data_IF_537157078033
#
_entry.id   IF_537157078033
#
_cell.length_a   1.000
_cell.length_b   1.000
_cell.length_c   1.000
_cell.angle_alpha   90.00
_cell.angle_beta   90.00
_cell.angle_gamma   90.00
#
_symmetry.space_group_name_H-M   'P 1'
#
loop_
_entity.id
_entity.type
_entity.pdbx_description
1 polymer ?
#
# COMPACT_ATOMS: atom_id res chain seq x y z
N UNK A 1 19.65 -50.43 -20.16
CA UNK A 1 18.13 -49.86 -19.12
C UNK A 1 18.48 -48.68 -19.23
N UNK A 2 17.53 -47.67 -19.65
CA UNK A 2 17.56 -46.32 -19.39
C UNK A 2 16.76 -45.83 -17.98
N UNK A 3 17.71 -45.63 -16.87
CA UNK A 3 16.55 -45.30 -15.43
C UNK A 3 16.42 -43.78 -16.23
N UNK A 4 15.21 -43.30 -16.55
CA UNK A 4 14.28 -42.03 -16.28
C UNK A 4 13.96 -42.11 -14.76
N UNK A 5 14.94 -41.13 -14.29
CA UNK A 5 14.67 -40.34 -12.80
C UNK A 5 13.59 -39.46 -13.12
N UNK A 6 12.18 -39.55 -12.73
CA UNK A 6 11.12 -38.77 -13.07
C UNK A 6 11.69 -37.79 -11.75
N UNK A 7 12.31 -36.99 -12.30
CA UNK A 7 12.46 -35.70 -11.59
C UNK A 7 10.80 -34.72 -11.48
N UNK A 8 10.12 -35.54 -10.11
CA UNK A 8 8.97 -34.52 -10.03
C UNK A 8 9.24 -33.37 -9.85
N UNK A 9 9.19 -32.79 -11.46
CA UNK A 9 8.56 -31.11 -11.09
C UNK A 9 6.92 -31.33 -10.24
N UNK A 10 6.96 -30.96 -8.82
CA UNK A 10 6.33 -30.79 -7.83
C UNK A 10 6.55 -29.15 -8.23
N UNK A 11 6.28 -28.66 -9.39
CA UNK A 11 6.06 -27.40 -9.32
C UNK A 11 5.51 -26.47 -8.66
N UNK A 12 6.01 -25.80 -8.18
CA UNK A 12 5.68 -24.68 -7.54
C UNK A 12 3.93 -24.39 -7.12
N UNK A 13 3.06 -24.94 -7.03
CA UNK A 13 2.03 -24.75 -6.43
C UNK A 13 1.38 -24.36 -4.87
N UNK A 14 2.55 -24.25 -4.11
CA UNK A 14 2.61 -24.27 -2.70
C UNK A 14 3.11 -23.26 -1.67
N UNK A 15 2.80 -22.16 -2.23
CA UNK A 15 3.20 -20.71 -1.33
C UNK A 15 3.07 -19.39 -1.92
N UNK A 16 1.87 -18.88 -1.99
CA UNK A 16 1.67 -17.78 -2.91
C UNK A 16 1.25 -17.17 -1.47
N UNK A 17 2.05 -16.52 -0.69
CA UNK A 17 1.85 -16.11 0.88
C UNK A 17 0.95 -14.33 0.42
N UNK A 18 0.63 -13.59 1.40
CA UNK A 18 -0.34 -12.53 1.00
C UNK A 18 0.92 -11.54 0.76
N UNK A 19 0.60 -10.67 -0.79
CA UNK A 19 1.61 -9.76 -1.01
C UNK A 19 0.96 -8.37 -1.45
N UNK A 20 1.39 -7.49 -1.03
CA UNK A 20 0.98 -5.58 -1.24
C UNK A 20 1.98 -5.26 -1.77
N UNK A 21 1.40 -4.22 -2.83
CA UNK A 21 2.88 -3.92 -3.48
C UNK A 21 1.90 -2.16 -3.72
N UNK A 22 2.48 -1.38 -3.24
CA UNK A 22 2.29 0.25 -3.44
C UNK A 22 2.85 0.80 -4.53
N UNK A 23 2.46 1.36 -5.52
CA UNK A 23 3.38 1.74 -6.69
C UNK A 23 3.37 3.45 -6.54
N UNK A 24 2.96 4.36 -5.82
CA UNK A 24 2.04 5.42 -5.52
C UNK A 24 2.18 5.75 -4.46
N UNK A 25 2.74 7.06 -3.86
CA UNK A 25 3.53 7.54 -4.44
C UNK A 25 5.11 7.33 -4.82
N UNK A 26 5.98 7.75 -5.62
CA UNK A 26 6.99 7.49 -6.11
C UNK A 26 7.67 7.64 -5.25
N UNK A 27 9.40 7.24 -4.95
CA UNK A 27 10.04 7.99 -3.90
C UNK A 27 11.00 8.87 -4.62
N UNK A 28 10.83 9.97 -3.78
CA UNK A 28 11.49 11.83 -4.33
C UNK A 28 10.11 12.68 -4.52
N UNK A 29 8.67 11.83 -4.67
CA UNK A 29 7.81 12.87 -5.13
C UNK A 29 7.31 14.22 -4.42
N UNK A 30 7.21 15.25 -4.84
CA UNK A 30 6.88 16.49 -3.74
C UNK A 30 5.10 16.94 -4.48
N UNK A 31 4.88 17.17 -3.31
CA UNK A 31 2.94 17.78 -3.59
C UNK A 31 3.18 18.95 -3.00
N UNK A 32 2.29 19.63 -3.85
CA UNK A 32 1.70 21.06 -3.12
C UNK A 32 0.91 20.81 -2.47
N UNK A 33 0.23 22.26 -1.67
CA UNK A 33 -0.64 22.09 -0.61
C UNK A 33 -1.81 22.01 -1.56
N UNK A 34 -2.88 21.48 -1.16
CA UNK A 34 -4.43 21.40 -1.66
C UNK A 34 -4.65 20.58 -3.49
N UNK A 35 -3.34 20.56 -3.60
CA UNK A 35 -2.84 19.37 -5.09
C UNK A 35 -3.84 17.71 -4.83
N UNK A 36 -4.52 16.87 -5.68
CA UNK A 36 -4.93 15.99 -6.08
C UNK A 36 -4.05 15.49 -6.38
N UNK A 37 -3.44 14.31 -5.06
CA UNK A 37 -2.77 13.02 -5.37
C UNK A 37 -3.31 11.54 -5.36
N UNK A 38 -2.33 10.85 -6.35
CA UNK A 38 -2.73 8.78 -6.17
C UNK A 38 -1.90 8.18 -5.47
N UNK A 39 -3.25 7.53 -4.96
CA UNK A 39 -2.48 5.91 -4.35
C UNK A 39 -2.64 5.12 -5.49
N UNK A 40 -1.81 4.18 -5.85
CA UNK A 40 -1.96 2.76 -6.60
C UNK A 40 -1.31 2.07 -5.60
N UNK A 41 -2.05 1.16 -5.64
CA UNK A 41 -1.73 -0.30 -4.98
C UNK A 41 -2.41 -1.16 -5.59
N UNK A 42 -1.52 -2.56 -5.20
CA UNK A 42 -2.25 -3.80 -5.50
C UNK A 42 -1.62 -5.23 -4.04
N UNK A 43 -2.80 -5.73 -4.10
CA UNK A 43 -2.84 -7.00 -3.45
C UNK A 43 -3.22 -8.39 -3.71
N UNK A 44 -2.72 -9.28 -3.69
CA UNK A 44 -2.61 -10.36 -4.25
C UNK A 44 -3.99 -11.32 -4.09
N UNK A 45 -4.34 -11.91 -4.43
CA UNK A 45 -5.82 -12.65 -4.14
C UNK A 45 -5.71 -13.40 -2.85
N UNK A 46 -4.15 -14.17 -2.65
CA UNK A 46 -4.35 -14.62 -1.10
C UNK A 46 -4.06 -14.18 -0.49
N UNK A 47 -4.58 -12.88 -0.14
CA UNK A 47 -4.36 -11.72 0.91
C UNK A 47 -6.37 -12.10 1.08
N UNK A 48 -7.02 -12.50 0.41
CA UNK A 48 -8.20 -12.66 0.49
C UNK A 48 -8.86 -13.82 1.15
N UNK A 49 -9.75 -13.74 2.58
CA UNK A 49 -10.07 -14.98 3.40
C UNK A 49 -12.06 -15.23 2.75
N UNK A 50 -12.21 -15.98 2.26
CA UNK A 50 -13.57 -17.01 1.81
C UNK A 50 -14.23 -16.69 3.52
N UNK A 51 -15.54 -15.84 3.78
CA UNK A 51 -16.47 -15.85 5.06
C UNK A 51 -15.62 -14.97 5.94
N UNK A 52 -13.96 -15.03 5.63
CA UNK A 52 -13.14 -13.96 6.57
C UNK A 52 -13.10 -12.35 6.72
N UNK A 53 -12.52 -11.93 7.83
CA UNK A 53 -12.14 -9.95 7.70
C UNK A 53 -10.94 -9.93 6.63
N UNK A 54 -11.91 -9.35 5.25
CA UNK A 54 -10.99 -8.58 4.21
C UNK A 54 -11.04 -7.15 4.34
N UNK A 55 -10.25 -6.82 5.67
CA UNK A 55 -10.41 -5.43 5.66
C UNK A 55 -8.80 -4.71 5.50
N UNK A 56 -9.15 -3.87 4.60
CA UNK A 56 -7.89 -2.68 4.23
C UNK A 56 -7.99 -1.37 5.16
N UNK A 57 -6.81 -0.73 5.16
CA UNK A 57 -6.61 0.57 5.77
C UNK A 57 -5.44 0.99 4.77
N UNK A 58 -5.56 2.10 4.46
CA UNK A 58 -4.60 3.14 3.60
C UNK A 58 -4.77 4.50 4.47
N UNK A 59 -3.20 4.63 5.12
CA UNK A 59 -3.10 5.55 5.92
C UNK A 59 -1.47 6.54 5.55
N UNK A 60 -1.50 7.56 5.16
CA UNK A 60 -0.53 9.00 5.23
C UNK A 60 0.33 8.93 6.57
N UNK A 61 1.64 7.97 6.30
CA UNK A 61 2.95 7.91 7.69
C UNK A 61 3.68 9.05 7.97
N UNK A 62 3.89 9.73 8.80
CA UNK A 62 5.19 10.54 8.93
C UNK A 62 6.65 9.97 9.07
N UNK A 63 7.36 10.05 7.74
CA UNK A 63 8.60 9.72 7.92
C UNK A 63 9.68 10.06 9.05
N UNK A 64 9.44 11.29 9.88
CA UNK A 64 9.92 11.82 11.14
C UNK A 64 9.58 10.77 12.37
N UNK A 65 8.37 11.16 12.36
CA UNK A 65 7.30 10.63 13.90
C UNK A 65 7.28 9.25 13.68
N UNK A 66 7.26 8.63 12.32
CA UNK A 66 6.50 7.08 12.29
C UNK A 66 4.77 7.22 12.60
N UNK A 67 4.31 8.07 12.72
CA UNK A 67 3.00 8.25 12.58
C UNK A 67 2.02 8.18 11.89
N UNK A 68 1.07 8.13 12.78
CA UNK A 68 -0.25 7.87 10.98
C UNK A 68 -0.81 9.43 11.33
N UNK A 69 -0.73 9.95 10.55
CA UNK A 69 -1.13 11.43 10.30
C UNK A 69 -2.68 11.64 9.59
N UNK A 70 -2.49 10.74 8.51
CA UNK A 70 -4.18 10.59 7.61
C UNK A 70 -4.44 9.11 7.44
N UNK A 71 -5.59 9.38 7.69
CA UNK A 71 -6.44 8.36 6.76
C UNK A 71 -6.98 8.46 5.48
N UNK A 72 -6.41 7.75 4.85
CA UNK A 72 -6.91 7.65 3.11
C UNK A 72 -8.46 6.60 3.28
N UNK A 73 -8.23 5.73 3.72
CA UNK A 73 -9.45 4.58 3.86
C UNK A 73 -9.11 3.50 5.50
N UNK A 74 -10.23 3.75 5.89
CA UNK A 74 -10.21 3.79 7.80
C UNK A 74 -11.28 2.40 7.28
N UNK A 75 -11.41 1.11 7.75
CA UNK A 75 -11.52 0.20 7.87
C UNK A 75 -12.28 -0.44 6.59
N UNK A 76 -12.11 0.05 5.55
CA UNK A 76 -12.17 -0.35 4.40
C UNK A 76 -12.43 -2.09 4.15
N UNK A 77 -13.27 -2.36 3.17
CA UNK A 77 -12.96 -3.94 2.65
C UNK A 77 -12.46 -3.95 1.31
N UNK A 78 -11.61 -4.86 1.58
CA UNK A 78 -10.44 -5.02 0.26
C UNK A 78 -11.31 -5.53 -0.85
N UNK A 79 -12.02 -6.10 -1.20
CA UNK A 79 -12.91 -6.35 -2.19
C UNK A 79 -13.80 -5.09 -2.69
N UNK A 80 -14.22 -4.40 -2.05
CA UNK A 80 -14.89 -3.38 -2.29
C UNK A 80 -13.66 -1.77 -2.71
N UNK A 81 -12.79 -1.90 -2.28
CA UNK A 81 -12.07 -0.64 -1.82
C UNK A 81 -10.93 -0.63 -2.91
N UNK A 82 -11.38 0.44 -4.21
CA UNK A 82 -10.42 0.33 -5.35
C UNK A 82 -9.15 0.42 -4.83
N UNK A 83 -8.15 -0.36 -6.03
CA UNK A 83 -6.48 0.13 -5.93
C UNK A 83 -5.82 1.08 -6.21
N UNK A 84 -6.87 2.32 -6.84
CA UNK A 84 -6.55 3.69 -7.02
C UNK A 84 -7.23 4.37 -6.02
N UNK A 85 -6.58 5.01 -5.33
CA UNK A 85 -7.41 5.86 -4.58
C UNK A 85 -6.55 7.89 -4.98
N UNK A 86 -7.53 8.70 -4.37
CA UNK A 86 -7.29 9.85 -5.17
C UNK A 86 -7.70 10.51 -3.39
N UNK A 87 -6.23 11.58 -3.01
CA UNK A 87 -6.75 12.05 -1.88
C UNK A 87 -6.27 13.92 -1.70
N UNK A 88 -6.46 14.24 -0.75
CA UNK A 88 -5.82 16.07 -1.20
C UNK A 88 -4.63 16.23 -0.28
N UNK A 89 -3.09 16.42 -0.33
CA UNK A 89 -2.52 17.32 0.31
C UNK A 89 -3.49 18.38 0.93
N UNK A 90 -3.68 18.38 2.36
CA UNK A 90 -3.82 19.58 3.14
C UNK A 90 -3.17 19.96 4.53
N UNK A 91 -2.87 20.91 5.02
CA UNK A 91 -2.11 21.63 6.00
C UNK A 91 -2.56 21.61 7.34
N UNK A 92 -3.96 20.55 7.99
CA UNK A 92 -4.04 20.10 8.79
C UNK A 92 -3.14 19.18 8.82
N UNK A 93 -2.37 17.99 8.04
CA UNK A 93 -1.81 16.98 8.21
C UNK A 93 -0.61 17.13 7.77
N UNK A 94 -0.23 17.66 6.49
CA UNK A 94 1.10 17.83 5.88
C UNK A 94 1.58 19.21 6.64
N UNK A 95 2.65 19.64 6.12
CA UNK A 95 3.71 19.90 6.98
C UNK A 95 4.68 20.29 5.55
N UNK A 96 5.20 21.75 5.59
CA UNK A 96 5.93 22.02 4.26
C UNK A 96 7.26 21.47 4.97
N UNK A 97 8.22 20.84 3.64
CA UNK A 97 9.41 20.66 3.60
C UNK A 97 9.45 19.04 4.47
N UNK A 98 8.25 18.38 4.77
CA UNK A 98 8.31 17.36 5.36
C UNK A 98 7.86 15.86 4.58
N UNK A 99 8.45 15.05 4.99
CA UNK A 99 8.19 13.75 3.98
C UNK A 99 7.08 12.87 4.77
N UNK A 100 6.15 12.19 3.77
CA UNK A 100 5.58 11.14 3.94
C UNK A 100 5.64 10.18 3.41
N UNK A 101 5.27 8.72 3.78
CA UNK A 101 4.59 8.11 3.02
C UNK A 101 3.80 7.24 2.85
N UNK A 102 3.30 6.13 2.13
CA UNK A 102 1.38 5.40 2.35
C UNK A 102 2.01 4.28 2.76
N UNK A 103 0.92 4.27 3.76
CA UNK A 103 1.04 2.29 4.30
C UNK A 103 -0.18 2.13 4.07
N UNK A 104 -0.46 0.89 3.33
CA UNK A 104 -1.22 -0.30 3.23
C UNK A 104 -1.28 -1.12 3.73
N UNK A 105 -2.55 -1.40 5.05
CA UNK A 105 -2.28 -2.00 5.55
C UNK A 105 -4.01 -3.35 5.93
N UNK A 106 -3.23 -4.90 5.54
CA UNK A 106 -4.66 -5.76 4.82
C UNK A 106 -4.81 -6.54 6.22
N UNK A 107 -6.18 -7.31 6.21
CA UNK A 107 -6.01 -7.68 7.61
C UNK A 107 -5.64 -7.90 8.71
N UNK A 108 -5.36 -6.77 9.09
CA UNK A 108 -4.60 -5.37 10.22
C UNK A 108 -3.23 -6.27 10.18
N UNK A 109 -3.11 -7.27 9.84
CA UNK A 109 -1.51 -7.95 9.82
C UNK A 109 -0.65 -7.87 8.88
N UNK A 110 -0.48 -7.55 7.61
CA UNK A 110 0.57 -7.93 6.49
C UNK A 110 0.12 -5.90 5.90
N UNK A 111 1.72 -5.59 5.84
CA UNK A 111 1.25 -3.89 5.23
C UNK A 111 2.83 -4.05 3.92
N UNK A 112 2.73 -3.32 3.54
CA UNK A 112 3.51 -2.81 2.28
C UNK A 112 3.52 -1.15 2.64
N UNK A 113 4.13 -0.49 1.82
CA UNK A 113 4.61 1.27 2.02
C UNK A 113 4.98 1.75 0.43
N UNK A 114 4.33 2.28 0.38
CA UNK A 114 5.14 3.46 -1.04
C UNK A 114 6.24 3.77 -1.33
N UNK A 115 6.83 4.68 -2.09
CA UNK A 115 8.13 5.97 -1.67
C UNK A 115 7.74 6.76 -0.93
N UNK A 116 8.82 7.41 -0.34
CA UNK A 116 8.93 9.02 0.31
C UNK A 116 8.10 10.04 -0.75
N UNK A 117 6.88 10.71 -0.16
CA UNK A 117 7.13 12.23 -0.82
C UNK A 117 7.20 13.35 0.03
N UNK A 118 7.67 14.48 -0.51
CA UNK A 118 7.80 15.61 0.24
C UNK A 118 6.28 16.43 0.24
N UNK A 119 5.81 17.05 1.24
CA UNK A 119 4.71 18.29 0.95
C UNK A 119 5.48 19.56 0.94
N UNK A 120 4.95 20.36 -0.11
CA UNK A 120 5.43 21.69 -0.04
C UNK A 120 4.11 22.88 -0.04
N UNK A 121 4.36 24.10 0.68
CA UNK A 121 3.54 25.29 0.29
C UNK A 121 3.64 25.46 -1.63
N UNK A 122 2.40 26.13 -2.05
CA UNK A 122 2.54 26.65 -3.37
C UNK A 122 3.23 27.81 -3.04
N UNK A 123 4.26 28.27 -4.16
CA UNK A 123 4.94 29.27 -4.15
C UNK A 123 3.92 30.27 -4.91
#
# INVERSE_FOLDING_TARGET
MAMFVHVQAQDQAQNFGCKIKVYRPKQGAVYPFFSRQYIEYDVSDSCMTEGGDNGVNVGVISRTTGNKVYDVVKNGNLINTPRKLRFRINPIWATDGRKYYIRVTVNRRKSAISGDFTTVEEA
#
